data_IF_372786114061
#
_entry.id   IF_372786114061
#
_cell.length_a   1.000
_cell.length_b   1.000
_cell.length_c   1.000
_cell.angle_alpha   90.00
_cell.angle_beta   90.00
_cell.angle_gamma   90.00
#
_symmetry.space_group_name_H-M   'P 1'
#
loop_
_entity.id
_entity.type
_entity.pdbx_description
1 polymer ?
#
# COMPACT_ATOMS: atom_id res chain seq x y z
N UNK A 1 22.05 13.00 3.17
CA UNK A 1 20.68 14.23 2.83
C UNK A 1 21.12 15.14 1.80
N UNK A 2 20.60 14.24 0.81
CA UNK A 2 20.85 15.18 -0.46
C UNK A 2 19.72 16.49 -0.59
N UNK A 3 19.79 17.09 -0.74
CA UNK A 3 18.84 18.72 -0.59
C UNK A 3 18.50 18.90 -2.46
N UNK A 4 18.03 18.04 -3.00
CA UNK A 4 17.22 18.01 -4.12
C UNK A 4 15.88 18.26 -4.31
N UNK A 5 15.35 19.59 -4.59
CA UNK A 5 14.29 19.84 -5.15
C UNK A 5 13.04 18.87 -5.32
N UNK A 6 13.85 18.09 -6.41
CA UNK A 6 13.01 17.15 -7.41
C UNK A 6 12.61 16.29 -6.91
N UNK A 7 13.38 15.74 -5.87
CA UNK A 7 12.77 14.38 -5.13
C UNK A 7 12.05 14.14 -3.95
N UNK A 8 11.43 15.93 -3.65
CA UNK A 8 11.06 15.87 -1.93
C UNK A 8 9.62 15.85 -2.18
N UNK A 9 8.74 15.74 -3.39
CA UNK A 9 7.44 15.32 -3.46
C UNK A 9 7.40 14.15 -3.36
N UNK A 10 8.00 13.42 -3.67
CA UNK A 10 7.50 11.61 -3.75
C UNK A 10 7.75 11.15 -2.45
N UNK A 11 9.26 11.10 -1.88
CA UNK A 11 9.85 10.85 -0.77
C UNK A 11 8.74 11.23 -0.17
N UNK A 12 8.15 12.57 0.22
CA UNK A 12 7.02 13.01 1.17
C UNK A 12 5.87 12.42 2.02
N UNK A 13 5.10 12.39 0.65
CA UNK A 13 4.50 11.29 0.59
C UNK A 13 4.27 9.63 1.06
N UNK A 14 6.03 9.01 0.71
CA UNK A 14 6.28 7.55 1.21
C UNK A 14 5.98 7.83 2.34
N UNK A 15 7.43 9.05 3.48
CA UNK A 15 7.12 9.04 4.54
C UNK A 15 6.20 9.42 5.57
N UNK A 16 5.53 10.11 4.74
CA UNK A 16 3.84 10.08 5.80
C UNK A 16 3.25 9.03 6.10
N UNK A 17 2.89 8.06 4.89
CA UNK A 17 2.22 7.14 4.57
C UNK A 17 2.72 5.92 5.88
N UNK A 18 4.09 5.74 5.81
CA UNK A 18 4.82 5.25 6.27
C UNK A 18 4.62 5.22 7.98
N UNK A 19 5.14 6.66 8.64
CA UNK A 19 4.69 6.81 9.65
C UNK A 19 3.41 6.73 10.49
N UNK A 20 2.16 7.09 9.53
CA UNK A 20 1.16 7.03 10.13
C UNK A 20 0.41 5.53 9.86
N UNK A 21 1.03 4.79 9.19
CA UNK A 21 0.69 2.84 9.38
C UNK A 21 1.68 2.42 10.67
N UNK A 22 2.92 2.63 10.74
CA UNK A 22 3.87 2.24 11.65
C UNK A 22 3.35 2.86 12.71
N UNK A 23 2.78 3.51 13.29
CA UNK A 23 2.29 4.22 14.27
C UNK A 23 0.73 3.63 14.96
N UNK A 24 -0.26 3.43 13.68
CA UNK A 24 -1.39 2.49 13.86
C UNK A 24 -1.26 1.46 14.20
N UNK A 25 0.12 0.83 13.61
CA UNK A 25 0.09 -0.94 14.36
C UNK A 25 0.70 -0.85 15.58
N UNK A 26 1.62 0.41 15.71
CA UNK A 26 2.40 0.02 17.54
C UNK A 26 1.15 0.53 18.33
N UNK A 27 0.37 0.84 18.14
CA UNK A 27 -0.89 0.89 18.89
C UNK A 27 -1.86 0.51 18.91
N UNK A 28 -1.70 -0.63 18.11
CA UNK A 28 -2.70 -2.07 17.97
C UNK A 28 -3.97 -1.61 17.43
N UNK A 29 -4.21 -0.50 17.24
CA UNK A 29 -5.10 -0.63 15.90
C UNK A 29 -5.86 -1.08 14.73
N UNK A 30 -4.39 -1.65 13.51
CA UNK A 30 -4.08 -2.41 12.92
C UNK A 30 -3.62 -3.38 12.89
N UNK A 31 -3.53 -4.32 12.42
CA UNK A 31 -2.70 -6.06 12.22
C UNK A 31 -2.42 -5.86 10.55
N UNK A 32 -1.02 -5.90 10.82
CA UNK A 32 -0.84 -6.00 8.92
C UNK A 32 -0.34 -7.44 8.62
N UNK A 33 -0.88 -8.12 7.65
CA UNK A 33 -1.16 -8.89 7.26
C UNK A 33 -0.65 -9.61 5.89
N UNK A 34 0.50 -10.12 5.43
CA UNK A 34 0.40 -10.10 4.13
C UNK A 34 -1.13 -11.00 3.52
N UNK A 35 -1.19 -10.47 2.46
CA UNK A 35 -2.49 -11.76 1.54
C UNK A 35 -1.69 -12.00 0.50
N UNK A 36 -1.14 -13.13 -0.22
CA UNK A 36 -1.34 -13.26 -1.83
C UNK A 36 -2.13 -12.41 -2.59
N UNK A 37 -1.63 -12.17 -3.91
CA UNK A 37 -2.25 -11.39 -4.84
C UNK A 37 -3.84 -11.99 -5.46
N UNK A 38 -3.85 -13.19 -5.31
CA UNK A 38 -5.00 -14.14 -6.10
C UNK A 38 -5.68 -14.30 -4.96
N UNK A 39 -5.55 -14.02 -3.40
CA UNK A 39 -6.68 -14.32 -2.24
C UNK A 39 -6.81 -12.39 -2.10
N UNK A 40 -6.60 -11.44 -2.55
CA UNK A 40 -6.47 -10.15 -1.90
C UNK A 40 -7.77 -9.66 -3.15
N UNK A 41 -9.01 -9.91 -2.14
CA UNK A 41 -10.33 -9.85 -2.55
C UNK A 41 -10.43 -7.81 -2.98
N UNK A 42 -9.62 -6.95 -2.25
CA UNK A 42 -9.35 -5.30 -2.71
C UNK A 42 -8.91 -5.43 -4.32
N UNK A 43 -8.38 -6.12 -5.35
CA UNK A 43 -7.87 -6.18 -6.54
C UNK A 43 -8.52 -5.85 -6.91
N UNK A 44 -9.61 -6.81 -7.80
CA UNK A 44 -10.71 -6.62 -8.74
C UNK A 44 -10.95 -4.55 -7.96
N UNK A 45 -11.19 -4.51 -7.18
CA UNK A 45 -11.52 -2.54 -6.97
C UNK A 45 -10.86 -1.80 -7.29
N UNK A 46 -9.25 -2.10 -7.03
CA UNK A 46 -8.09 -1.37 -7.28
C UNK A 46 -7.25 -1.28 -8.82
N UNK A 47 -7.74 -2.08 -9.11
CA UNK A 47 -6.98 -2.41 -10.53
C UNK A 47 -7.84 -2.94 -11.23
N UNK A 48 -7.69 -2.60 -12.99
CA UNK A 48 -8.23 -3.61 -13.84
C UNK A 48 -7.43 -4.91 -13.92
N UNK A 49 -8.61 -5.96 -13.92
CA UNK A 49 -7.68 -7.08 -13.84
C UNK A 49 -7.76 -7.87 -14.90
N UNK A 50 -6.99 -9.22 -15.44
CA UNK A 50 -7.06 -9.95 -16.70
C UNK A 50 -8.66 -10.75 -16.27
N UNK A 51 -9.11 -11.02 -17.56
CA UNK A 51 -10.52 -11.93 -17.47
C UNK A 51 -10.15 -13.17 -16.66
N UNK A 52 -9.15 -14.29 -16.52
CA UNK A 52 -8.97 -15.30 -16.12
C UNK A 52 -8.79 -14.45 -14.27
N UNK A 53 -7.77 -13.76 -13.83
CA UNK A 53 -7.94 -13.36 -12.44
C UNK A 53 -9.49 -12.97 -12.08
N UNK A 54 -10.03 -11.88 -12.62
CA UNK A 54 -11.45 -11.49 -12.43
C UNK A 54 -12.42 -12.61 -12.21
N UNK A 55 -12.53 -13.92 -12.95
CA UNK A 55 -13.04 -14.83 -12.33
C UNK A 55 -12.61 -15.67 -11.50
N UNK A 56 -11.26 -15.60 -11.33
CA UNK A 56 -10.96 -16.15 -10.07
C UNK A 56 -11.41 -15.56 -8.56
N UNK A 57 -11.30 -14.20 -8.43
CA UNK A 57 -12.00 -13.40 -7.31
C UNK A 57 -13.18 -13.56 -7.11
#
# INVERSE_FOLDING_TARGET
>A
YAKDPKYHGRTKHIDTRYHFIRDSVAQGEVVLRHIPTNDMIADPFTKPLCRDAFHRH
#
